data_IF_900505216646
#
_entry.id   IF_900505216646
#
_cell.length_a   1.000
_cell.length_b   1.000
_cell.length_c   1.000
_cell.angle_alpha   90.00
_cell.angle_beta   90.00
_cell.angle_gamma   90.00
#
_symmetry.space_group_name_H-M   'P 1'
#
loop_
_entity.id
_entity.type
_entity.pdbx_description
1 polymer ?
#
# COMPACT_ATOMS: atom_id res chain seq x y z
N UNK A 1 26.79 11.21 -2.75
CA UNK A 1 25.19 11.01 -3.26
C UNK A 1 25.65 10.39 -4.95
N UNK A 2 25.15 9.83 -5.04
CA UNK A 2 25.65 8.98 -6.69
C UNK A 2 24.88 9.98 -7.52
N UNK A 3 25.31 10.63 -8.72
CA UNK A 3 24.77 11.43 -9.72
C UNK A 3 24.04 10.67 -10.70
N UNK A 4 22.51 10.47 -10.62
CA UNK A 4 21.90 9.19 -11.12
C UNK A 4 21.70 9.84 -12.82
N UNK A 5 21.95 9.21 -13.60
CA UNK A 5 21.24 9.76 -14.84
C UNK A 5 19.57 10.63 -14.47
N UNK A 6 19.48 11.44 -15.43
CA UNK A 6 18.62 12.16 -16.08
C UNK A 6 17.01 11.17 -16.08
N UNK A 7 16.35 10.50 -15.87
CA UNK A 7 15.34 9.85 -15.96
C UNK A 7 14.40 10.78 -17.02
N UNK A 8 14.06 9.95 -18.45
CA UNK A 8 13.34 10.27 -19.69
C UNK A 8 11.90 9.98 -19.31
N UNK A 9 11.50 9.87 -18.18
CA UNK A 9 10.10 9.88 -17.87
C UNK A 9 10.08 11.71 -17.51
N UNK A 10 8.49 12.34 -18.18
CA UNK A 10 8.32 13.52 -17.84
C UNK A 10 6.86 13.00 -17.13
N UNK A 11 7.03 14.21 -15.74
CA UNK A 11 5.42 13.51 -15.69
C UNK A 11 4.48 14.68 -15.86
N UNK A 12 3.02 14.39 -16.33
CA UNK A 12 2.26 14.62 -17.32
C UNK A 12 1.66 15.96 -16.55
N UNK A 13 1.36 17.04 -16.50
CA UNK A 13 0.24 18.46 -15.78
C UNK A 13 -0.80 17.56 -15.02
N UNK A 14 -1.26 18.19 -13.65
CA UNK A 14 -0.36 19.06 -13.13
C UNK A 14 0.82 18.03 -12.71
N UNK A 15 1.03 17.31 -12.48
CA UNK A 15 2.06 16.58 -11.43
C UNK A 15 3.58 16.89 -12.25
N UNK A 16 3.80 17.92 -12.73
CA UNK A 16 5.03 18.31 -12.82
C UNK A 16 5.86 19.46 -11.84
N UNK A 17 4.68 19.15 -10.41
CA UNK A 17 5.37 19.34 -9.26
C UNK A 17 5.78 18.38 -8.32
N UNK A 18 6.90 18.14 -7.61
CA UNK A 18 7.02 17.22 -6.98
C UNK A 18 6.07 17.51 -5.47
N UNK A 19 6.00 18.49 -5.14
CA UNK A 19 5.08 19.01 -4.25
C UNK A 19 3.32 18.31 -4.16
N UNK A 20 3.33 18.43 -5.66
CA UNK A 20 1.83 18.34 -6.25
C UNK A 20 1.65 17.17 -5.98
N UNK A 21 2.35 15.79 -6.34
CA UNK A 21 2.86 14.68 -6.60
C UNK A 21 2.86 14.01 -4.97
N UNK A 22 2.74 14.78 -4.33
CA UNK A 22 3.00 14.33 -2.68
C UNK A 22 1.56 14.73 -1.72
N UNK A 23 1.20 15.81 -1.97
CA UNK A 23 0.25 16.26 -1.42
C UNK A 23 -1.62 15.97 -1.94
N UNK A 24 -1.23 15.95 -3.17
CA UNK A 24 -2.36 15.07 -4.06
C UNK A 24 -3.21 13.65 -3.49
N UNK A 25 -2.47 12.53 -3.35
CA UNK A 25 -3.20 11.73 -2.98
C UNK A 25 -3.04 11.83 -1.26
N UNK A 26 -2.92 12.61 -0.42
CA UNK A 26 -3.54 12.93 0.64
C UNK A 26 -4.49 13.55 1.18
N UNK A 27 -4.73 14.87 0.23
CA UNK A 27 -6.02 15.32 0.08
C UNK A 27 -7.19 14.49 -0.81
N UNK A 28 -7.03 14.43 -1.59
CA UNK A 28 -7.94 13.89 -2.93
C UNK A 28 -8.01 12.21 -2.66
N UNK A 29 -7.20 11.21 -2.72
CA UNK A 29 -7.07 9.95 -2.62
C UNK A 29 -8.82 9.88 -1.52
N UNK A 30 -9.65 8.78 -2.13
CA UNK A 30 -10.92 8.39 -1.75
C UNK A 30 -10.01 6.93 -0.96
N UNK A 31 -10.94 6.99 0.89
CA UNK A 31 -11.09 5.62 1.63
C UNK A 31 -11.20 4.62 0.91
N UNK A 32 -10.49 3.26 0.43
CA UNK A 32 -10.96 2.16 -0.42
C UNK A 32 -11.84 1.31 0.80
N UNK A 33 -12.87 1.36 0.83
CA UNK A 33 -13.95 0.38 0.92
C UNK A 33 -12.99 -1.37 1.08
N UNK A 34 -13.04 -1.81 2.14
CA UNK A 34 -12.35 -3.02 2.58
C UNK A 34 -12.53 -3.20 3.68
N UNK A 35 -12.82 -4.63 4.07
CA UNK A 35 -12.70 -5.40 5.09
C UNK A 35 -11.78 -6.66 5.84
N UNK A 36 -10.77 -6.59 6.17
CA UNK A 36 -9.64 -6.97 6.28
C UNK A 36 -10.15 -8.17 7.57
N UNK A 37 -9.17 -9.38 7.50
CA UNK A 37 -9.83 -9.87 9.04
C UNK A 37 -8.22 -9.59 9.67
N UNK A 38 -8.15 -9.43 10.85
CA UNK A 38 -7.55 -8.97 11.75
C UNK A 38 -6.63 -10.20 12.43
N UNK A 39 -5.55 -10.38 12.53
CA UNK A 39 -4.49 -11.29 13.29
C UNK A 39 -3.45 -10.56 13.88
N UNK A 40 -3.18 -11.01 14.93
CA UNK A 40 -1.85 -10.65 15.67
C UNK A 40 -1.11 -11.46 16.13
N UNK A 41 0.23 -11.09 15.74
CA UNK A 41 1.45 -12.17 15.86
C UNK A 41 2.34 -11.76 17.50
N UNK A 42 2.42 -12.96 17.93
CA UNK A 42 3.21 -12.49 19.22
C UNK A 42 4.88 -12.47 18.87
N UNK A 43 5.76 -11.85 19.30
CA UNK A 43 6.97 -11.97 19.02
C UNK A 43 7.55 -12.31 20.11
N UNK A 44 8.98 -13.11 19.88
CA UNK A 44 9.55 -13.93 20.82
C UNK A 44 10.01 -12.67 21.82
N UNK A 45 10.46 -11.51 21.43
CA UNK A 45 10.43 -10.68 22.72
C UNK A 45 9.39 -9.82 23.13
N UNK A 46 8.42 -10.26 23.46
CA UNK A 46 7.41 -10.04 23.86
C UNK A 46 6.52 -8.54 23.16
N UNK A 47 7.38 -8.38 22.13
CA UNK A 47 6.22 -7.53 21.41
C UNK A 47 5.48 -7.98 20.53
N UNK A 48 4.52 -7.24 19.38
CA UNK A 48 3.79 -7.83 18.52
C UNK A 48 4.00 -7.40 16.84
N UNK A 49 3.11 -7.85 16.46
CA UNK A 49 3.03 -7.48 14.58
C UNK A 49 1.52 -7.73 14.33
N UNK A 50 0.79 -6.54 13.84
CA UNK A 50 -0.66 -6.53 13.38
C UNK A 50 -0.84 -7.05 12.00
N UNK A 51 -1.48 -7.52 11.51
CA UNK A 51 -1.59 -7.79 10.31
C UNK A 51 -3.23 -7.97 10.10
N UNK A 52 -3.54 -7.42 8.92
CA UNK A 52 -5.12 -6.78 8.11
C UNK A 52 -4.97 -7.70 7.17
N UNK A 53 -5.38 -9.43 6.90
CA UNK A 53 -5.13 -10.20 5.89
C UNK A 53 -6.77 -9.48 5.10
N UNK A 54 -6.31 -9.33 3.38
CA UNK A 54 -7.21 -9.39 2.22
C UNK A 54 -7.03 -10.70 1.21
N UNK A 55 -8.49 -11.66 1.67
CA UNK A 55 -8.29 -12.57 0.26
C UNK A 55 -9.05 -12.21 -1.11
N UNK A 56 -8.11 -12.78 -1.84
CA UNK A 56 -9.18 -12.89 -3.53
C UNK A 56 -9.96 -13.53 -2.84
N UNK A 57 -10.62 -13.03 -4.02
CA UNK A 57 -12.34 -13.87 -4.67
C UNK A 57 -12.12 -14.69 -5.69
N UNK A 58 -10.50 -14.83 -6.01
CA UNK A 58 -10.38 -15.62 -7.34
C UNK A 58 -9.78 -16.59 -6.50
N UNK A 59 -10.24 -17.95 -7.63
CA UNK A 59 -9.61 -18.91 -7.19
C UNK A 59 -9.20 -19.88 -8.68
N UNK A 60 -7.93 -20.52 -9.03
CA UNK A 60 -6.44 -20.27 -8.00
C UNK A 60 -5.99 -18.88 -7.79
N UNK A 61 -5.47 -19.12 -6.59
CA UNK A 61 -4.97 -17.96 -5.84
C UNK A 61 -3.82 -17.73 -6.50
N UNK A 62 -2.64 -16.47 -7.05
CA UNK A 62 -1.64 -16.45 -7.52
C UNK A 62 -0.64 -16.23 -6.78
N UNK A 63 -0.91 -15.78 -5.57
CA UNK A 63 -0.15 -15.95 -4.26
C UNK A 63 -0.18 -15.16 -4.08
N UNK A 64 0.54 -14.94 -2.53
CA UNK A 64 0.81 -13.86 -1.00
C UNK A 64 1.60 -12.26 -1.58
N UNK A 65 0.52 -11.30 -0.95
CA UNK A 65 1.55 -9.92 -1.46
C UNK A 65 1.65 -9.34 0.13
N UNK A 66 2.93 -9.28 0.18
CA UNK A 66 2.95 -8.58 1.40
C UNK A 66 3.01 -7.00 1.45
N UNK A 67 2.13 -6.53 1.92
CA UNK A 67 1.63 -4.58 1.96
C UNK A 67 2.54 -3.98 3.61
N UNK A 68 3.50 -3.66 3.59
CA UNK A 68 4.06 -2.98 4.86
C UNK A 68 3.86 -0.94 4.60
N UNK A 69 3.38 -0.80 5.77
CA UNK A 69 3.37 0.71 6.25
C UNK A 69 4.26 1.40 6.35
N UNK A 70 5.01 3.04 6.33
CA UNK A 70 6.26 3.33 6.38
C UNK A 70 5.98 3.92 7.83
N UNK A 71 7.23 4.84 8.47
CA UNK A 71 6.99 5.26 10.27
C UNK A 71 6.01 6.05 10.23
N UNK A 72 5.31 5.46 11.27
CA UNK A 72 4.29 6.52 11.62
C UNK A 72 3.05 6.05 11.23
N UNK A 73 2.93 5.34 10.45
CA UNK A 73 1.61 4.21 9.22
C UNK A 73 1.01 3.15 10.03
N UNK A 74 0.10 2.86 9.62
CA UNK A 74 -0.64 1.92 10.05
C UNK A 74 -1.44 1.00 8.50
N UNK A 75 -1.50 0.03 8.86
CA UNK A 75 -2.41 -0.59 7.63
C UNK A 75 -3.71 -0.55 6.84
N UNK A 76 -4.35 0.23 7.62
CA UNK A 76 -5.61 1.33 7.38
C UNK A 76 -5.42 2.39 7.05
N UNK A 77 -4.19 3.12 6.65
CA UNK A 77 -3.66 4.06 5.54
C UNK A 77 -4.64 3.92 4.28
N UNK A 78 -5.16 5.30 3.73
CA UNK A 78 -5.19 5.61 2.16
C UNK A 78 -4.53 4.39 1.41
N UNK A 79 -3.46 4.39 1.05
CA UNK A 79 -2.20 3.80 0.39
C UNK A 79 -2.05 2.82 0.55
N UNK A 80 -1.69 2.10 2.19
CA UNK A 80 -2.17 0.37 1.98
C UNK A 80 -3.47 -0.21 1.94
N UNK A 81 -4.74 0.12 2.16
CA UNK A 81 -5.54 -0.46 1.91
C UNK A 81 -5.77 0.03 0.59
N UNK A 82 -5.29 0.64 -0.42
CA UNK A 82 -5.44 1.14 -2.12
C UNK A 82 -4.59 -0.32 -3.27
N UNK A 83 -3.46 -0.71 -2.28
CA UNK A 83 -2.49 -1.37 -2.65
C UNK A 83 -3.30 -2.59 -2.41
N UNK A 84 -3.72 -2.84 -1.01
CA UNK A 84 -4.65 -4.29 -1.08
C UNK A 84 -5.85 -4.65 -1.47
N UNK A 85 -6.59 -3.91 -1.82
CA UNK A 85 -7.85 -4.01 -2.63
C UNK A 85 -7.35 -4.30 -4.42
N UNK A 86 -6.52 -3.52 -5.00
CA UNK A 86 -5.67 -3.80 -5.81
C UNK A 86 -5.25 -4.86 -6.18
N UNK A 87 -4.46 -5.45 -5.30
CA UNK A 87 -3.84 -6.86 -5.21
C UNK A 87 -4.67 -7.78 -5.37
N UNK A 88 -6.03 -7.84 -4.05
CA UNK A 88 -6.87 -8.94 -3.59
C UNK A 88 -7.75 -9.13 -5.28
N UNK A 89 -7.97 -7.58 -5.95
CA UNK A 89 -8.91 -7.69 -6.83
C UNK A 89 -8.11 -8.24 -8.29
N UNK A 90 -6.74 -8.71 -8.02
CA UNK A 90 -6.11 -8.99 -8.99
C UNK A 90 -5.40 -10.45 -9.31
N UNK A 91 -5.83 -11.25 -8.50
CA UNK A 91 -5.24 -12.42 -7.65
C UNK A 91 -4.51 -12.81 -6.80
N UNK A 92 -4.28 -11.70 -5.99
CA UNK A 92 -3.30 -11.79 -5.17
C UNK A 92 -3.94 -12.00 -3.86
N UNK A 93 -3.76 -12.67 -2.57
CA UNK A 93 -3.76 -12.77 -1.08
C UNK A 93 -2.64 -11.74 -0.20
#
# INVERSE_FOLDING_TARGET
MPLLPVPAYRPPFPFTSGHLQTMYPTLFRRMPSTNPIRERLETPDGDFIDIDWHYSPTTPCRGLALVSHGLEGNSRKKYPLGMARCLSSHGWD
#
